data_IF_616060921483
#
_entry.id   IF_616060921483
#
_cell.length_a   1.000
_cell.length_b   1.000
_cell.length_c   1.000
_cell.angle_alpha   90.00
_cell.angle_beta   90.00
_cell.angle_gamma   90.00
#
_symmetry.space_group_name_H-M   'P 1'
#
loop_
_entity.id
_entity.type
_entity.pdbx_description
1 polymer ?
#
# COMPACT_ATOMS: atom_id res chain seq x y z
N UNK A 1 4.87 25.32 -24.46
CA UNK A 1 3.48 24.53 -24.39
C UNK A 1 3.35 24.00 -23.26
N UNK A 2 2.60 24.24 -22.09
CA UNK A 2 2.45 24.03 -20.91
C UNK A 2 1.58 23.07 -21.07
N UNK A 3 2.39 22.16 -20.10
CA UNK A 3 1.39 20.58 -19.60
C UNK A 3 -0.04 21.27 -18.94
N UNK A 4 -1.25 20.63 -19.47
CA UNK A 4 -2.21 21.28 -18.51
C UNK A 4 -2.56 20.56 -17.19
N UNK A 5 -2.53 21.54 -16.05
CA UNK A 5 -2.72 21.19 -14.72
C UNK A 5 -3.42 19.86 -14.58
N UNK A 6 -3.58 18.88 -14.54
CA UNK A 6 -4.60 17.78 -13.77
C UNK A 6 -5.21 17.61 -12.40
N UNK A 7 -6.45 18.39 -12.42
CA UNK A 7 -7.06 18.87 -11.10
C UNK A 7 -7.05 17.44 -10.29
N UNK A 8 -6.78 17.63 -9.11
CA UNK A 8 -6.69 16.52 -7.93
C UNK A 8 -8.39 16.85 -7.41
N UNK A 9 -8.54 16.17 -7.08
CA UNK A 9 -10.05 15.68 -5.93
C UNK A 9 -10.04 14.91 -4.57
N UNK A 10 -10.56 15.22 -3.69
CA UNK A 10 -10.40 14.89 -1.97
C UNK A 10 -12.02 14.80 -1.83
N UNK A 11 -12.29 13.67 -1.60
CA UNK A 11 -14.40 12.93 -0.80
C UNK A 11 -13.70 13.68 0.34
N UNK A 12 -14.40 14.82 0.73
CA UNK A 12 -14.16 15.78 2.10
C UNK A 12 -15.53 15.11 3.07
N UNK A 13 -16.40 15.00 2.87
CA UNK A 13 -17.60 13.90 2.88
C UNK A 13 -18.33 12.65 2.72
N UNK A 14 -18.98 12.45 3.54
CA UNK A 14 -20.01 10.77 3.55
C UNK A 14 -18.99 10.19 3.47
N UNK A 15 -19.36 8.76 2.74
CA UNK A 15 -18.75 7.12 3.00
C UNK A 15 -17.36 6.66 2.45
N UNK A 16 -17.22 7.96 1.55
CA UNK A 16 -15.98 8.27 0.78
C UNK A 16 -14.80 8.82 1.09
N UNK A 17 -15.07 9.34 2.53
CA UNK A 17 -14.56 10.42 2.94
C UNK A 17 -12.40 10.36 2.83
N UNK A 18 -11.87 11.29 2.35
CA UNK A 18 -10.67 10.69 2.47
C UNK A 18 -10.22 9.67 1.13
N UNK A 19 -10.74 9.49 -0.01
CA UNK A 19 -10.68 9.06 -1.23
C UNK A 19 -10.08 10.43 -2.24
N UNK A 20 -8.91 10.11 -2.85
CA UNK A 20 -8.20 10.85 -3.86
C UNK A 20 -7.60 10.75 -5.00
N UNK A 21 -8.06 11.39 -5.89
CA UNK A 21 -6.92 10.89 -7.45
C UNK A 21 -7.34 12.23 -8.37
N UNK A 22 -6.37 11.86 -9.12
CA UNK A 22 -6.23 12.98 -10.22
C UNK A 22 -7.07 12.58 -11.85
N UNK A 23 -7.74 13.60 -12.10
CA UNK A 23 -8.76 13.67 -12.91
C UNK A 23 -7.85 13.68 -14.38
N UNK A 24 -8.07 12.73 -15.54
CA UNK A 24 -7.53 12.77 -16.78
C UNK A 24 -7.69 13.83 -17.71
N UNK A 25 -7.28 14.36 -18.95
CA UNK A 25 -7.63 15.03 -19.90
C UNK A 25 -8.75 14.39 -20.71
N UNK A 26 -10.13 14.88 -20.26
CA UNK A 26 -11.60 14.66 -20.36
C UNK A 26 -12.69 15.29 -19.65
N UNK A 27 -13.80 14.93 -19.85
CA UNK A 27 -14.84 15.69 -19.20
C UNK A 27 -14.95 14.18 -18.32
N UNK A 28 -15.22 13.69 -16.97
CA UNK A 28 -15.53 12.98 -15.90
C UNK A 28 -17.07 12.78 -15.36
N UNK A 29 -17.61 11.93 -15.96
CA UNK A 29 -18.92 11.40 -15.14
C UNK A 29 -18.96 10.66 -14.15
N UNK A 30 -19.75 11.32 -12.82
CA UNK A 30 -19.71 11.31 -11.82
C UNK A 30 -21.10 10.71 -11.34
N UNK A 31 -21.72 9.67 -10.89
CA UNK A 31 -22.70 9.35 -10.72
C UNK A 31 -22.71 7.74 -9.67
N UNK A 32 -24.06 7.20 -9.63
CA UNK A 32 -24.17 6.00 -8.93
C UNK A 32 -24.09 4.22 -9.79
N UNK A 33 -24.12 4.63 -10.96
CA UNK A 33 -23.89 4.09 -12.31
C UNK A 33 -22.88 3.37 -12.58
N UNK A 34 -22.65 2.38 -13.15
CA UNK A 34 -21.17 1.13 -12.81
C UNK A 34 -20.50 1.75 -14.61
N UNK A 35 -21.34 2.74 -15.81
CA UNK A 35 -21.07 3.49 -16.75
C UNK A 35 -20.31 4.80 -16.46
N UNK A 36 -20.37 5.35 -14.94
CA UNK A 36 -19.80 6.35 -14.94
C UNK A 36 -18.42 6.28 -14.44
N UNK A 37 -17.48 7.79 -14.66
CA UNK A 37 -15.82 7.20 -14.90
C UNK A 37 -15.66 7.45 -12.78
N UNK A 38 -16.43 7.77 -12.35
CA UNK A 38 -16.30 7.93 -10.54
C UNK A 38 -17.36 7.61 -10.43
N UNK A 39 -17.50 6.52 -9.53
CA UNK A 39 -18.94 5.66 -9.23
C UNK A 39 -18.95 5.89 -7.53
N UNK A 40 -19.75 6.47 -7.37
CA UNK A 40 -19.97 6.34 -5.99
C UNK A 40 -21.69 6.04 -5.67
N UNK A 41 -21.75 5.14 -4.79
CA UNK A 41 -22.88 4.26 -4.58
C UNK A 41 -23.41 4.59 -3.44
N UNK A 42 -24.75 4.29 -2.85
CA UNK A 42 -25.48 4.43 -1.52
C UNK A 42 -25.09 6.27 -0.95
N UNK A 43 -24.87 7.20 -1.60
CA UNK A 43 -24.26 8.47 -0.98
C UNK A 43 -25.67 9.47 -1.22
N UNK A 44 -26.92 8.98 -1.98
CA UNK A 44 -28.13 9.94 -2.77
C UNK A 44 -27.60 10.09 -3.99
N UNK A 45 -26.60 10.01 -4.86
CA UNK A 45 -26.46 10.02 -6.25
C UNK A 45 -26.97 9.31 -7.46
N UNK A 46 -28.23 10.24 -7.80
CA UNK A 46 -27.93 9.69 -9.15
C UNK A 46 -27.64 8.95 -9.75
N UNK A 47 -27.63 7.72 -11.04
CA UNK A 47 -26.83 6.51 -12.11
C UNK A 47 -25.84 7.83 -12.72
N UNK A 48 -26.58 8.83 -13.40
CA UNK A 48 -25.74 9.63 -13.76
C UNK A 48 -25.91 11.11 -12.88
N UNK A 49 -25.02 11.74 -12.05
CA UNK A 49 -25.28 13.06 -11.57
C UNK A 49 -25.24 14.08 -11.54
N UNK A 50 -23.64 14.12 -12.09
CA UNK A 50 -22.87 15.59 -12.59
C UNK A 50 -22.18 15.59 -13.21
N UNK A 51 -21.25 16.22 -14.15
CA UNK A 51 -20.15 16.10 -15.34
C UNK A 51 -19.40 16.90 -15.02
N UNK A 52 -17.68 16.53 -14.83
CA UNK A 52 -16.52 17.33 -14.33
C UNK A 52 -15.99 17.86 -15.84
N UNK A 53 -15.36 18.49 -16.70
CA UNK A 53 -14.74 18.74 -17.18
C UNK A 53 -13.39 20.00 -16.94
N UNK A 54 -12.27 19.61 -16.63
CA UNK A 54 -11.15 19.97 -16.97
C UNK A 54 -10.91 20.77 -17.95
N UNK A 55 -10.47 22.14 -16.46
CA UNK A 55 -9.37 23.51 -17.52
C UNK A 55 -8.21 23.89 -17.19
N UNK A 56 -7.69 24.50 -17.38
CA UNK A 56 -6.34 24.91 -16.69
C UNK A 56 -6.30 25.82 -15.27
N UNK A 57 -7.46 25.94 -15.19
CA UNK A 57 -6.95 26.41 -13.47
C UNK A 57 -8.78 26.83 -13.07
N UNK A 58 -9.51 25.87 -13.85
CA UNK A 58 -11.32 25.96 -13.36
C UNK A 58 -11.60 24.85 -13.49
N UNK A 59 -12.68 24.04 -13.76
CA UNK A 59 -13.52 23.13 -13.82
C UNK A 59 -14.85 23.97 -14.42
N UNK A 60 -14.81 23.02 -15.72
CA UNK A 60 -16.96 22.94 -15.92
C UNK A 60 -17.76 21.95 -15.00
N UNK A 61 -18.56 22.74 -14.56
CA UNK A 61 -19.71 21.80 -13.81
C UNK A 61 -20.67 21.62 -14.73
N UNK A 62 -21.51 20.73 -15.12
CA UNK A 62 -22.81 19.99 -15.88
C UNK A 62 -23.92 18.88 -14.42
N UNK A 63 -24.39 19.80 -14.15
CA UNK A 63 -25.06 19.21 -13.35
C UNK A 63 -26.78 18.42 -13.99
N UNK A 64 -26.34 16.80 -13.63
CA UNK A 64 -27.30 15.87 -14.21
C UNK A 64 -28.71 15.74 -13.54
N UNK A 65 -28.26 16.00 -11.72
CA UNK A 65 -29.39 15.75 -10.77
C UNK A 65 -29.47 17.25 -10.34
N UNK A 66 -30.57 17.19 -9.43
CA UNK A 66 -31.41 18.38 -9.07
C UNK A 66 -30.11 19.19 -8.24
N UNK A 67 -29.63 18.14 -6.83
CA UNK A 67 -28.83 18.50 -5.73
C UNK A 67 -27.49 18.96 -5.88
N UNK A 68 -27.19 19.08 -7.11
CA UNK A 68 -25.73 19.28 -7.31
C UNK A 68 -25.70 20.88 -6.57
N UNK A 69 -24.89 21.36 -5.81
CA UNK A 69 -24.65 22.74 -5.51
C UNK A 69 -22.48 22.78 -5.36
N UNK A 70 -22.85 23.68 -5.45
CA UNK A 70 -21.07 24.71 -5.42
C UNK A 70 -21.14 25.85 -3.94
N UNK A 71 -20.18 25.37 -3.47
CA UNK A 71 -20.02 25.93 -2.49
C UNK A 71 -19.57 27.80 -3.18
N UNK A 72 -20.23 28.88 -2.60
CA UNK A 72 -20.17 30.05 -3.09
C UNK A 72 -21.49 30.69 -4.25
N UNK A 73 -22.02 29.56 -4.61
CA UNK A 73 -23.05 29.85 -5.85
C UNK A 73 -24.59 29.50 -5.16
N UNK A 74 -25.11 29.77 -6.11
CA UNK A 74 -26.49 29.18 -6.02
C UNK A 74 -26.81 27.81 -6.97
N UNK A 75 -27.85 27.20 -6.87
CA UNK A 75 -28.16 25.61 -6.75
C UNK A 75 -27.84 25.83 -8.12
N UNK A 76 -27.42 24.56 -9.02
CA UNK A 76 -27.25 24.90 -10.15
C UNK A 76 -28.37 23.69 -10.91
N UNK A 77 -28.54 24.54 -12.31
CA UNK A 77 -29.99 23.85 -12.26
C UNK A 77 -29.76 22.73 -13.46
N UNK A 78 -30.32 21.52 -13.46
CA UNK A 78 -30.19 20.15 -14.20
C UNK A 78 -30.24 20.52 -16.18
N UNK A 79 -28.98 20.06 -16.22
CA UNK A 79 -28.30 20.21 -17.74
C UNK A 79 -27.56 21.69 -18.16
N UNK A 80 -27.83 22.93 -16.62
CA UNK A 80 -26.92 23.96 -16.99
C UNK A 80 -25.81 24.05 -16.56
N UNK A 81 -24.41 24.18 -17.20
CA UNK A 81 -23.11 24.01 -16.86
C UNK A 81 -22.42 25.36 -16.73
N UNK A 82 -22.08 25.37 -15.46
CA UNK A 82 -21.31 26.51 -14.96
C UNK A 82 -19.52 26.57 -14.47
N UNK A 83 -18.87 27.30 -15.19
CA UNK A 83 -17.73 27.11 -15.06
C UNK A 83 -16.98 27.82 -13.70
N UNK A 84 -16.52 27.09 -12.99
CA UNK A 84 -15.85 27.86 -11.68
C UNK A 84 -14.50 27.51 -11.41
N UNK A 85 -13.69 28.56 -10.59
CA UNK A 85 -12.30 28.64 -10.68
C UNK A 85 -12.14 27.53 -9.56
N UNK A 86 -11.05 27.13 -9.67
CA UNK A 86 -9.37 26.29 -8.95
C UNK A 86 -9.52 27.27 -7.67
N UNK A 87 -9.20 26.87 -6.22
CA UNK A 87 -9.78 25.85 -5.73
C UNK A 87 -11.75 25.55 -5.31
N UNK A 88 -12.15 24.71 -5.27
CA UNK A 88 -13.74 24.61 -5.16
C UNK A 88 -14.12 23.73 -4.48
N UNK A 89 -15.61 23.44 -3.48
CA UNK A 89 -16.20 22.31 -2.85
C UNK A 89 -17.17 22.39 -3.85
N UNK A 90 -18.15 21.09 -4.01
CA UNK A 90 -18.62 20.63 -4.81
C UNK A 90 -19.70 19.80 -3.55
N UNK A 91 -21.13 19.96 -3.39
CA UNK A 91 -21.98 18.64 -2.88
C UNK A 91 -22.93 17.91 -3.86
N UNK A 92 -23.01 17.19 -3.76
CA UNK A 92 -23.81 16.13 -4.29
C UNK A 92 -24.48 14.90 -3.47
N UNK A 93 -25.47 14.55 -3.49
CA UNK A 93 -26.14 13.76 -2.33
C UNK A 93 -25.43 13.64 -0.73
N UNK A 94 -24.88 12.98 -0.63
CA UNK A 94 -24.23 12.97 1.06
C UNK A 94 -23.16 13.29 1.15
N UNK A 95 -22.19 13.48 0.33
CA UNK A 95 -21.12 13.94 -0.55
C UNK A 95 -20.62 15.46 -0.19
N UNK A 96 -19.21 15.62 0.35
CA UNK A 96 -18.77 16.83 -0.27
C UNK A 96 -17.29 16.66 -1.00
N UNK A 97 -17.20 17.51 -2.07
CA UNK A 97 -15.95 16.94 -3.21
C UNK A 97 -14.95 18.21 -3.55
N UNK A 98 -13.46 18.32 -2.88
CA UNK A 98 -13.11 19.43 -2.91
C UNK A 98 -12.16 19.29 -4.40
N UNK A 99 -12.12 20.62 -4.96
CA UNK A 99 -11.28 20.22 -6.05
C UNK A 99 -10.14 21.29 -6.15
N UNK A 100 -8.83 21.12 -6.72
CA UNK A 100 -7.80 21.56 -6.96
C UNK A 100 -6.61 21.33 -7.75
N UNK A 101 -5.67 22.37 -7.77
CA UNK A 101 -4.41 21.67 -8.60
C UNK A 101 -3.27 21.94 -7.75
N UNK A 102 -2.34 20.80 -8.40
CA UNK A 102 -0.89 20.11 -7.62
C UNK A 102 -0.22 21.10 -6.61
N UNK A 103 -0.16 22.42 -7.93
CA UNK A 103 0.44 23.64 -7.49
C UNK A 103 0.16 24.92 -6.30
N UNK A 104 -1.42 24.06 -5.60
CA UNK A 104 -1.60 25.09 -4.71
C UNK A 104 -1.00 24.57 -3.65
N UNK A 105 0.29 24.77 -3.16
CA UNK A 105 0.72 24.74 -2.18
C UNK A 105 0.42 25.65 -1.17
N UNK A 106 -0.85 24.81 -0.40
CA UNK A 106 -1.61 25.53 0.86
C UNK A 106 -0.65 26.87 0.99
N UNK A 107 -1.38 27.99 1.13
CA UNK A 107 -1.62 29.63 1.55
C UNK A 107 -2.19 29.20 2.63
N UNK A 108 -1.11 29.44 3.71
CA UNK A 108 -1.01 28.93 5.14
C UNK A 108 -2.73 29.42 5.88
N UNK A 109 -3.05 27.93 7.04
CA UNK A 109 -4.22 28.29 7.30
C UNK A 109 -4.06 29.95 8.57
N UNK A 110 -4.83 30.63 7.62
CA UNK A 110 -5.25 32.39 8.34
C UNK A 110 -6.01 32.35 9.80
N UNK A 111 -6.22 31.38 10.74
CA UNK A 111 -6.79 31.39 11.65
C UNK A 111 -6.65 32.65 11.98
N UNK A 112 -7.54 33.50 11.51
CA UNK A 112 -7.64 35.11 11.85
C UNK A 112 -8.82 34.73 13.11
N UNK A 113 -8.44 34.05 14.62
CA UNK A 113 -7.99 34.78 15.73
C UNK A 113 -8.41 36.00 16.28
N UNK A 114 -9.46 36.46 16.61
CA UNK A 114 -9.64 37.86 16.92
C UNK A 114 -8.88 38.03 18.02
N UNK A 115 -7.99 39.04 17.57
CA UNK A 115 -6.97 39.51 18.41
C UNK A 115 -7.77 41.25 18.55
N UNK A 116 -8.05 41.08 19.78
CA UNK A 116 -8.30 42.76 20.55
C UNK A 116 -7.35 43.54 20.05
N UNK A 117 -7.70 44.58 20.09
CA UNK A 117 -6.59 46.05 20.00
C UNK A 117 -6.18 46.09 21.43
N UNK A 118 -5.37 46.03 21.67
CA UNK A 118 -4.38 46.41 22.31
C UNK A 118 -3.04 45.89 22.10
N UNK A 119 -1.82 47.25 22.95
CA UNK A 119 -0.15 46.96 22.69
C UNK A 119 -0.07 46.84 21.07
N UNK A 120 0.16 48.10 20.13
CA UNK A 120 1.54 49.43 20.55
C UNK A 120 2.73 48.58 21.44
N UNK A 121 3.95 49.24 20.32
CA UNK A 121 5.38 49.16 20.54
C UNK A 121 5.95 47.77 21.03
N UNK A 122 7.83 47.57 20.76
CA UNK A 122 8.29 48.24 20.58
C UNK A 122 9.34 47.61 20.46
N UNK A 123 10.44 48.23 19.41
CA UNK A 123 12.05 47.62 18.92
C UNK A 123 12.34 46.67 18.26
N UNK A 124 12.84 46.53 16.92
CA UNK A 124 14.22 46.92 16.10
C UNK A 124 15.38 46.14 17.05
N UNK A 125 16.32 46.60 16.26
CA UNK A 125 17.92 45.18 16.49
C UNK A 125 17.58 44.29 15.56
N UNK A 126 18.71 43.60 15.21
CA UNK A 126 19.73 44.69 13.98
C UNK A 126 20.03 43.71 13.58
N UNK A 127 20.34 43.85 12.41
CA UNK A 127 21.11 42.50 11.29
C UNK A 127 22.76 43.14 11.95
N UNK A 128 23.28 42.29 11.84
CA UNK A 128 25.08 41.58 11.20
C UNK A 128 25.60 40.46 11.84
N UNK A 129 25.87 39.70 10.90
CA UNK A 129 27.11 38.46 10.85
C UNK A 129 27.45 38.22 9.45
N UNK A 130 28.71 37.61 8.84
CA UNK A 130 29.24 37.64 8.14
C UNK A 130 30.11 35.96 8.29
N UNK A 131 30.14 35.23 7.23
CA UNK A 131 31.01 33.77 7.49
C UNK A 131 30.85 32.94 5.78
N UNK A 132 31.89 33.72 5.32
CA UNK A 132 32.52 32.89 3.85
C UNK A 132 33.29 32.34 4.42
N UNK A 133 33.91 30.61 4.02
CA UNK A 133 35.17 30.35 3.26
C UNK A 133 34.72 28.59 2.68
N UNK A 134 35.13 28.23 1.92
CA UNK A 134 34.80 26.87 0.99
C UNK A 134 36.24 25.87 1.62
N UNK A 135 35.97 24.68 1.07
CA UNK A 135 37.19 24.02 0.49
C UNK A 135 37.36 22.68 0.98
N UNK A 136 37.89 21.49 0.32
CA UNK A 136 38.34 20.61 -0.18
C UNK A 136 38.83 19.18 1.11
N UNK A 137 38.25 17.85 0.58
CA UNK A 137 39.01 16.91 0.34
C UNK A 137 40.19 16.64 1.65
N UNK A 138 40.22 15.31 2.15
CA UNK A 138 41.33 14.54 1.98
C UNK A 138 40.68 12.78 1.41
N UNK A 139 41.74 12.23 0.83
CA UNK A 139 41.21 10.91 0.97
C UNK A 139 42.77 10.18 1.40
N UNK A 140 42.55 9.00 1.69
CA UNK A 140 43.72 8.20 2.01
C UNK A 140 43.31 7.07 1.92
N UNK A 141 43.29 6.12 0.84
CA UNK A 141 43.34 4.66 1.03
C UNK A 141 44.70 3.95 2.13
N UNK A 142 44.34 2.60 2.51
CA UNK A 142 45.36 1.83 2.61
C UNK A 142 44.88 -0.10 2.48
N UNK A 143 45.64 -0.85 2.33
CA UNK A 143 45.89 -1.81 1.55
C UNK A 143 45.44 -2.85 2.52
N UNK A 144 45.06 -3.81 1.84
CA UNK A 144 45.82 -5.00 1.87
C UNK A 144 46.26 -6.47 2.67
N UNK A 145 45.80 -7.26 3.32
CA UNK A 145 46.72 -8.39 3.21
C UNK A 145 45.99 -9.70 3.92
N UNK A 146 45.79 -11.26 3.14
CA UNK A 146 44.82 -12.04 3.95
C UNK A 146 46.10 -13.64 4.65
N UNK A 147 45.60 -14.31 5.44
CA UNK A 147 45.86 -16.11 5.63
C UNK A 147 47.44 -15.96 6.10
N UNK A 148 47.69 -17.16 5.98
CA UNK A 148 47.38 -18.79 6.68
C UNK A 148 47.31 -19.62 7.58
N UNK A 149 46.44 -20.70 7.90
CA UNK A 149 46.53 -22.22 8.87
C UNK A 149 46.97 -22.68 9.25
N UNK A 150 46.32 -23.39 10.26
CA UNK A 150 46.07 -24.78 10.81
C UNK A 150 48.01 -25.22 11.84
N UNK A 151 47.62 -26.89 12.72
CA UNK A 151 46.63 -27.52 13.00
C UNK A 151 46.37 -28.61 13.90
N UNK A 152 45.53 -29.41 14.43
CA UNK A 152 45.57 -30.58 15.33
C UNK A 152 44.89 -30.36 16.52
N UNK A 153 44.71 -31.80 17.02
CA UNK A 153 44.00 -33.17 16.86
C UNK A 153 43.85 -33.80 18.64
N UNK A 154 42.64 -34.18 18.85
CA UNK A 154 42.57 -35.52 20.11
C UNK A 154 41.48 -36.35 19.66
N UNK A 155 41.25 -37.24 20.36
CA UNK A 155 40.59 -38.90 20.25
C UNK A 155 38.91 -39.01 20.93
N UNK A 156 38.17 -39.83 19.75
CA UNK A 156 36.98 -41.06 20.52
C UNK A 156 36.07 -40.37 20.90
N UNK A 157 34.64 -40.85 21.29
CA UNK A 157 34.59 -42.38 20.69
C UNK A 157 33.59 -42.91 19.34
N UNK A 158 33.58 -43.45 18.95
CA UNK A 158 32.43 -44.20 18.07
C UNK A 158 31.46 -45.08 18.52
N UNK A 159 29.96 -43.67 18.65
CA UNK A 159 28.96 -44.34 18.75
C UNK A 159 28.66 -45.22 17.89
N UNK A 160 28.47 -46.51 17.46
CA UNK A 160 27.46 -47.53 16.83
C UNK A 160 26.43 -46.31 15.96
N UNK A 161 26.84 -46.34 14.62
CA UNK A 161 25.43 -45.54 13.90
C UNK A 161 24.28 -46.76 13.68
N UNK A 162 23.18 -46.38 14.53
CA UNK A 162 22.17 -46.69 14.29
C UNK A 162 21.97 -46.47 13.15
N UNK A 163 21.55 -47.83 11.81
CA UNK A 163 20.43 -47.10 10.61
C UNK A 163 19.42 -46.11 11.06
N UNK A 164 19.37 -45.08 10.39
CA UNK A 164 18.46 -43.78 10.52
C UNK A 164 17.01 -44.08 10.62
N UNK A 165 16.70 -44.25 12.04
CA UNK A 165 15.48 -44.61 11.78
C UNK A 165 14.32 -44.12 11.20
N UNK A 166 13.44 -44.38 10.01
CA UNK A 166 12.82 -43.61 9.02
C UNK A 166 11.49 -43.16 10.42
N UNK A 167 11.18 -43.57 11.05
CA UNK A 167 10.38 -42.82 11.57
C UNK A 167 10.56 -41.68 12.92
N UNK A 168 11.42 -42.08 13.16
CA UNK A 168 12.42 -40.87 14.02
C UNK A 168 12.82 -39.89 12.77
N UNK A 169 13.17 -40.47 11.56
CA UNK A 169 13.33 -39.31 11.10
C UNK A 169 12.18 -38.26 10.19
N UNK A 170 10.94 -39.24 9.85
CA UNK A 170 9.67 -39.01 9.71
C UNK A 170 9.19 -37.96 11.00
N UNK A 171 9.34 -38.35 12.18
CA UNK A 171 8.94 -37.12 13.02
C UNK A 171 9.60 -35.83 13.03
N UNK A 172 10.50 -36.02 12.80
CA UNK A 172 11.94 -34.58 12.59
C UNK A 172 11.53 -33.88 11.39
N UNK A 173 10.84 -34.48 10.28
CA UNK A 173 10.29 -33.75 9.36
C UNK A 173 8.91 -32.84 9.53
N UNK A 174 8.09 -33.90 10.47
CA UNK A 174 6.38 -33.32 10.94
C UNK A 174 7.11 -32.06 11.76
N UNK A 175 8.07 -31.98 12.91
CA UNK A 175 8.20 -31.12 13.55
C UNK A 175 8.54 -29.20 12.84
N UNK A 176 9.12 -29.56 11.38
CA UNK A 176 10.09 -28.94 11.08
C UNK A 176 8.96 -28.33 10.06
N UNK A 177 7.68 -28.91 9.68
CA UNK A 177 6.79 -28.70 9.01
C UNK A 177 5.84 -27.91 10.09
N UNK A 178 5.40 -28.53 11.27
CA UNK A 178 4.97 -27.59 12.12
C UNK A 178 5.32 -25.98 12.76
N UNK A 179 6.92 -25.97 12.34
CA UNK A 179 7.86 -24.85 12.64
C UNK A 179 7.93 -23.85 11.69
N UNK A 180 7.45 -24.23 10.27
CA UNK A 180 7.56 -23.61 9.14
C UNK A 180 5.99 -22.88 9.25
N UNK A 181 4.80 -23.79 9.21
CA UNK A 181 3.48 -23.21 10.00
C UNK A 181 2.96 -22.58 10.46
N UNK A 182 3.77 -22.26 11.73
CA UNK A 182 3.74 -21.69 12.98
C UNK A 182 4.65 -20.19 12.88
N UNK A 183 5.80 -20.27 11.97
CA UNK A 183 6.40 -19.06 11.17
C UNK A 183 5.29 -18.30 10.16
N UNK A 184 4.40 -18.71 9.43
CA UNK A 184 3.41 -18.53 8.49
C UNK A 184 4.27 -18.45 7.21
N UNK A 185 5.72 -19.30 7.30
CA UNK A 185 6.11 -19.93 5.78
C UNK A 185 5.29 -20.74 4.65
N UNK A 186 4.17 -20.59 4.26
CA UNK A 186 2.82 -21.19 3.28
C UNK A 186 3.83 -22.14 2.48
N UNK A 187 5.07 -21.28 1.65
CA UNK A 187 5.52 -21.67 0.54
C UNK A 187 6.61 -22.80 0.33
N UNK A 188 6.30 -23.34 1.68
CA UNK A 188 7.87 -24.68 1.62
C UNK A 188 6.90 -25.90 2.43
N UNK A 189 6.97 -27.37 1.93
CA UNK A 189 6.99 -28.36 2.10
C UNK A 189 8.42 -28.94 2.28
N UNK A 190 8.30 -29.37 3.65
CA UNK A 190 9.35 -30.42 4.08
C UNK A 190 9.20 -32.35 3.55
N UNK A 191 9.94 -33.01 3.13
CA UNK A 191 10.19 -34.04 2.91
C UNK A 191 11.29 -34.88 4.22
N UNK A 192 10.43 -36.30 3.85
CA UNK A 192 11.79 -37.37 5.03
C UNK A 192 12.52 -38.26 3.75
N UNK A 193 13.38 -38.37 4.61
CA UNK A 193 14.29 -39.99 3.58
C UNK A 193 15.40 -39.96 4.69
N UNK A 194 16.15 -41.28 4.01
CA UNK A 194 16.86 -42.06 5.49
C UNK A 194 17.97 -41.17 5.79
N UNK A 195 17.54 -40.72 7.31
CA UNK A 195 18.50 -39.49 7.95
C UNK A 195 18.81 -38.22 6.71
N UNK A 196 17.71 -37.87 6.10
CA UNK A 196 17.98 -36.33 5.50
C UNK A 196 16.29 -35.76 5.80
N UNK A 197 15.95 -34.25 5.99
CA UNK A 197 14.94 -33.74 5.80
C UNK A 197 15.26 -33.15 4.75
N UNK A 198 14.18 -33.06 4.27
CA UNK A 198 14.38 -31.82 2.83
C UNK A 198 13.36 -31.00 3.30
N UNK A 199 13.56 -29.62 2.55
CA UNK A 199 12.61 -28.24 2.40
C UNK A 199 12.65 -27.67 1.09
N UNK A 200 11.66 -27.68 0.44
CA UNK A 200 11.37 -27.53 -1.11
C UNK A 200 10.47 -26.17 -0.99
N UNK A 201 10.77 -25.41 -2.22
CA UNK A 201 9.20 -24.31 -2.10
C UNK A 201 10.46 -23.09 -2.05
N UNK A 202 9.59 -21.95 -2.05
CA UNK A 202 10.03 -20.78 -2.26
C UNK A 202 9.70 -20.02 -1.07
N UNK A 203 10.31 -18.48 -0.71
CA UNK A 203 10.40 -17.55 0.24
C UNK A 203 10.27 -16.24 -0.44
N UNK A 204 9.92 -15.15 -0.22
CA UNK A 204 9.85 -13.68 0.08
C UNK A 204 10.93 -13.50 0.39
N UNK A 205 12.16 -12.52 -0.15
CA UNK A 205 12.68 -11.14 0.38
C UNK A 205 12.69 -11.03 1.99
N UNK A 206 11.06 -10.52 2.17
CA UNK A 206 10.74 -10.69 3.87
C UNK A 206 10.61 -11.50 4.32
N UNK A 207 10.57 -13.12 4.24
CA UNK A 207 10.49 -14.01 5.07
C UNK A 207 11.71 -14.63 4.95
N UNK A 208 12.98 -14.29 4.46
CA UNK A 208 14.05 -15.21 4.46
C UNK A 208 14.64 -14.71 5.73
N UNK A 209 14.74 -13.63 6.30
CA UNK A 209 15.30 -14.36 8.06
C UNK A 209 14.03 -15.15 8.87
N UNK A 210 12.75 -15.25 8.62
CA UNK A 210 12.22 -16.03 9.47
C UNK A 210 12.80 -17.26 9.12
N UNK A 211 12.99 -17.56 7.79
CA UNK A 211 13.08 -18.90 7.14
C UNK A 211 14.73 -19.15 7.80
N UNK A 212 15.54 -18.37 7.52
CA UNK A 212 16.94 -18.83 8.11
C UNK A 212 16.86 -19.15 9.85
N UNK A 213 16.45 -18.42 10.17
CA UNK A 213 15.85 -18.86 11.83
C UNK A 213 15.17 -19.75 12.19
N UNK A 214 14.50 -20.37 11.35
CA UNK A 214 13.96 -21.79 11.10
C UNK A 214 15.03 -22.89 11.14
N UNK A 215 15.52 -22.90 10.33
CA UNK A 215 16.87 -23.91 9.68
C UNK A 215 17.93 -23.81 11.05
N UNK A 216 18.10 -22.30 11.65
CA UNK A 216 19.15 -22.78 12.59
C UNK A 216 18.98 -23.48 13.64
N UNK A 217 17.32 -23.37 14.21
CA UNK A 217 16.69 -23.53 15.13
C UNK A 217 16.71 -25.64 14.98
N UNK A 218 16.50 -25.52 13.79
CA UNK A 218 16.13 -27.54 13.41
C UNK A 218 17.69 -28.23 13.61
N UNK A 219 18.49 -27.21 13.07
CA UNK A 219 20.40 -27.36 13.50
C UNK A 219 20.16 -27.78 14.47
N UNK A 220 20.28 -26.94 15.34
CA UNK A 220 20.53 -27.09 16.99
C UNK A 220 19.76 -28.09 17.51
N UNK A 221 18.15 -28.01 17.25
CA UNK A 221 17.12 -29.16 18.48
C UNK A 221 17.98 -30.60 17.72
N UNK A 222 18.27 -30.46 16.21
CA UNK A 222 19.05 -31.94 15.72
C UNK A 222 20.02 -32.51 16.22
N UNK A 223 20.75 -31.76 16.95
CA UNK A 223 22.35 -31.80 17.17
C UNK A 223 23.32 -32.92 16.20
N UNK A 224 23.02 -32.59 14.77
CA UNK A 224 23.46 -32.99 13.82
C UNK A 224 22.83 -34.81 13.70
N UNK A 225 21.70 -35.26 14.03
CA UNK A 225 21.62 -36.20 13.70
C UNK A 225 20.75 -36.43 11.99
N UNK A 226 20.16 -35.45 11.76
CA UNK A 226 19.76 -35.33 10.28
C UNK A 226 20.41 -33.84 9.12
N UNK A 227 20.47 -34.58 8.20
CA UNK A 227 20.60 -33.31 7.09
C UNK A 227 19.29 -33.23 6.73
N UNK A 228 19.44 -30.96 6.66
CA UNK A 228 18.54 -30.61 6.05
C UNK A 228 19.47 -30.25 4.62
N UNK A 229 18.02 -30.61 4.16
CA UNK A 229 18.54 -30.38 2.47
C UNK A 229 17.64 -29.25 1.96
N UNK A 230 18.61 -28.18 1.85
CA UNK A 230 17.33 -27.01 1.36
C UNK A 230 17.35 -26.49 0.26
N UNK A 231 16.46 -26.63 -0.26
CA UNK A 231 15.88 -26.22 -2.10
C UNK A 231 14.74 -25.38 -1.93
N UNK A 232 14.66 -24.83 -0.54
CA UNK A 232 13.94 -23.42 -1.30
C UNK A 232 14.64 -22.01 -2.08
N UNK A 233 13.82 -21.54 -2.50
CA UNK A 233 14.51 -20.53 -3.51
C UNK A 233 13.72 -19.04 -3.46
N UNK A 234 14.23 -18.22 -2.98
CA UNK A 234 14.28 -16.51 -2.95
C UNK A 234 13.42 -16.25 -4.18
N UNK A 235 12.39 -15.92 -3.85
CA UNK A 235 11.17 -15.82 -5.42
C UNK A 235 10.61 -14.39 -4.79
N UNK A 236 11.11 -13.44 -6.22
CA UNK A 236 9.88 -11.96 -5.83
C UNK A 236 8.96 -12.36 -5.77
N UNK A 237 7.79 -11.75 -5.26
CA UNK A 237 6.37 -11.89 -5.55
C UNK A 237 6.06 -11.30 -6.93
N UNK A 238 5.52 -11.58 -7.86
CA UNK A 238 5.17 -10.91 -9.20
C UNK A 238 4.00 -9.95 -8.74
N UNK A 239 4.50 -8.72 -8.99
CA UNK A 239 2.88 -7.91 -7.98
C UNK A 239 1.67 -8.39 -8.60
N UNK A 240 0.80 -8.28 -7.74
CA UNK A 240 -0.74 -8.58 -8.16
C UNK A 240 -0.83 -8.03 -9.50
N UNK A 241 -1.21 -8.94 -10.38
CA UNK A 241 -1.66 -8.54 -12.18
C UNK A 241 -2.64 -7.27 -11.61
N UNK A 242 -1.89 -5.98 -12.24
CA UNK A 242 -2.78 -4.25 -11.63
C UNK A 242 -4.11 -4.43 -11.54
N UNK A 243 -4.82 -4.65 -10.28
CA UNK A 243 -6.03 -4.58 -9.91
C UNK A 243 -6.48 -3.20 -10.20
N UNK A 244 -7.54 -3.10 -11.21
CA UNK A 244 -7.66 -1.82 -11.56
C UNK A 244 -9.05 -1.65 -10.47
N UNK A 245 -8.75 -1.06 -9.39
CA UNK A 245 -9.76 -0.72 -8.01
C UNK A 245 -10.14 0.25 -8.80
N UNK A 246 -11.47 0.64 -8.91
CA UNK A 246 -12.65 1.68 -9.28
C UNK A 246 -12.76 2.73 -8.25
N UNK A 247 -13.54 1.89 -7.17
CA UNK A 247 -13.82 2.83 -6.10
C UNK A 247 -13.89 1.43 -4.99
N UNK A 248 -14.12 2.04 -3.60
CA UNK A 248 -13.26 1.27 -2.33
C UNK A 248 -14.64 1.70 -1.47
N UNK A 249 -15.50 0.62 -0.63
CA UNK A 249 -16.00 1.49 0.43
C UNK A 249 -16.11 0.79 1.39
N UNK A 250 -15.88 1.39 2.49
CA UNK A 250 -15.52 1.42 3.99
C UNK A 250 -17.02 1.07 4.67
N UNK A 251 -18.13 1.26 4.63
CA UNK A 251 -19.46 1.29 5.58
C UNK A 251 -19.05 -0.33 5.97
N UNK A 252 -20.63 -0.41 6.51
CA UNK A 252 -21.06 -1.39 6.95
C UNK A 252 -20.82 -2.68 6.35
N UNK A 253 -21.08 -2.45 5.03
CA UNK A 253 -21.02 -3.88 4.10
C UNK A 253 -19.82 -3.10 3.50
N UNK A 254 -18.21 -3.75 3.62
CA UNK A 254 -17.52 -3.34 2.67
C UNK A 254 -16.94 -3.82 1.80
N UNK A 255 -16.30 -3.56 0.51
CA UNK A 255 -16.94 -3.67 -0.80
C UNK A 255 -15.36 -2.85 -1.92
N UNK A 256 -15.16 -3.42 -3.13
CA UNK A 256 -14.76 -2.53 -3.92
C UNK A 256 -15.13 -3.13 -5.11
N UNK A 257 -14.94 -2.03 -5.95
CA UNK A 257 -15.42 -2.04 -7.65
C UNK A 257 -14.26 -2.53 -8.48
N UNK A 258 -14.13 -3.16 -9.26
CA UNK A 258 -13.16 -3.78 -10.19
C UNK A 258 -14.07 -4.12 -11.32
N UNK A 259 -13.80 -3.23 -12.91
CA UNK A 259 -14.49 -3.33 -14.42
C UNK A 259 -16.02 -3.57 -14.19
N UNK A 260 -16.47 -2.67 -13.46
CA UNK A 260 -18.14 -2.06 -12.76
C UNK A 260 -18.84 -3.12 -12.21
N UNK A 261 -17.88 -4.15 -11.23
CA UNK A 261 -18.70 -5.18 -10.54
C UNK A 261 -18.18 -4.98 -9.24
N UNK A 262 -18.98 -4.67 -8.25
CA UNK A 262 -19.02 -4.94 -7.14
C UNK A 262 -18.20 -5.91 -6.39
N UNK A 263 -17.41 -6.12 -5.67
CA UNK A 263 -16.67 -7.52 -4.90
C UNK A 263 -16.50 -7.07 -3.68
N UNK A 264 -17.33 -7.66 -2.30
CA UNK A 264 -17.24 -7.91 -1.01
C UNK A 264 -16.55 -8.55 -0.59
N UNK A 265 -16.39 -8.09 0.81
CA UNK A 265 -14.67 -9.30 1.47
C UNK A 265 -15.76 -10.58 1.45
N UNK A 266 -14.56 -11.24 1.37
CA UNK A 266 -15.06 -13.12 0.96
C UNK A 266 -15.09 -13.21 -0.71
N UNK A 267 -15.31 -11.80 -1.43
CA UNK A 267 -15.42 -12.27 -2.98
C UNK A 267 -14.53 -12.51 -3.55
N UNK A 268 -14.29 -14.03 -4.40
CA UNK A 268 -13.37 -14.11 -5.39
C UNK A 268 -12.94 -13.70 -6.62
N UNK A 269 -12.27 -12.73 -7.01
CA UNK A 269 -12.02 -12.00 -8.01
C UNK A 269 -11.54 -12.94 -9.39
N UNK A 270 -11.75 -12.76 -10.17
CA UNK A 270 -11.44 -13.61 -11.48
C UNK A 270 -10.07 -14.00 -11.99
N UNK A 271 -9.27 -13.17 -11.03
CA UNK A 271 -7.73 -13.58 -11.57
C UNK A 271 -7.20 -14.71 -9.91
N UNK A 272 -8.43 -15.33 -9.21
CA UNK A 272 -8.23 -16.08 -8.14
C UNK A 272 -7.65 -15.47 -6.48
N UNK A 273 -7.67 -13.75 -7.25
CA UNK A 273 -7.84 -13.35 -5.47
C UNK A 273 -8.92 -13.18 -4.42
N UNK A 274 -9.26 -13.60 -3.50
CA UNK A 274 -10.23 -13.52 -2.40
C UNK A 274 -10.02 -12.05 -2.12
N UNK A 275 -11.31 -11.17 -1.97
CA UNK A 275 -11.34 -9.95 -1.01
C UNK A 275 -11.43 -10.13 0.63
N UNK A 276 -9.74 -9.92 1.12
CA UNK A 276 -9.80 -10.05 2.55
C UNK A 276 -10.26 -9.26 3.36
N UNK A 277 -9.96 -8.40 2.80
CA UNK A 277 -10.30 -7.05 3.68
C UNK A 277 -10.06 -5.76 3.76
N UNK A 278 -10.81 -4.84 3.64
CA UNK A 278 -10.70 -3.05 3.35
C UNK A 278 -10.34 -2.18 4.29
N UNK A 279 -9.11 -1.39 4.47
CA UNK A 279 -8.21 -0.71 5.55
C UNK A 279 -8.29 0.90 5.21
N UNK A 280 -7.73 1.23 5.92
CA UNK A 280 -7.56 2.95 5.51
C UNK A 280 -6.42 2.73 4.27
N UNK A 281 -6.40 3.60 2.58
CA UNK A 281 -5.54 3.59 1.91
C UNK A 281 -5.28 1.93 1.06
N UNK A 282 -5.55 1.01 1.61
CA UNK A 282 -5.62 -0.31 1.40
C UNK A 282 -6.42 -1.39 1.40
N UNK A 283 -6.61 -2.07 0.32
CA UNK A 283 -7.39 -3.42 0.44
C UNK A 283 -6.50 -4.29 0.54
N UNK A 284 -6.77 -5.57 1.23
CA UNK A 284 -5.90 -6.64 1.77
C UNK A 284 -6.94 -8.14 0.51
N UNK A 285 -6.11 -8.96 -0.01
CA UNK A 285 -6.13 -9.54 -0.46
C UNK A 285 -5.69 -11.29 -0.30
N UNK A 286 -6.25 -12.16 -0.25
CA UNK A 286 -5.86 -13.66 -0.17
C UNK A 286 -5.69 -14.63 -1.42
N UNK A 287 -4.89 -15.30 -1.35
CA UNK A 287 -5.11 -16.02 -2.22
C UNK A 287 -3.99 -17.34 -1.91
N UNK A 288 -4.44 -18.82 -1.83
CA UNK A 288 -4.07 -20.12 -1.04
C UNK A 288 -3.61 -19.67 0.07
N UNK A 289 -4.10 -18.79 1.18
CA UNK A 289 -3.99 -18.88 2.63
C UNK A 289 -2.24 -17.63 2.50
N UNK A 290 -2.08 -16.94 1.41
CA UNK A 290 -1.25 -16.04 1.38
C UNK A 290 -2.02 -14.56 1.30
N UNK A 291 -1.39 -13.66 2.24
CA UNK A 291 -2.21 -12.12 2.02
C UNK A 291 -1.43 -11.59 1.11
N UNK A 292 -1.54 -10.23 0.16
CA UNK A 292 -1.37 -9.49 -0.13
C UNK A 292 -1.87 -7.78 -0.49
N UNK A 293 -1.48 -6.51 -0.51
CA UNK A 293 -1.79 -5.37 -0.25
C UNK A 293 -1.96 -4.67 -1.39
N UNK A 294 -3.10 -3.88 -1.76
CA UNK A 294 -3.25 -3.15 -2.58
C UNK A 294 -3.62 -1.29 -2.28
N UNK A 295 -3.13 -0.39 -2.86
CA UNK A 295 -3.28 1.03 -2.15
C UNK A 295 -4.33 1.32 -3.17
N UNK A 296 -5.07 2.47 -2.75
CA UNK A 296 -6.02 3.57 -3.02
C UNK A 296 -6.37 4.87 -2.56
#
# INVERSE_FOLDING_TARGET
MNEPNCPHFEVLSGCYSGLTSKVGVGSCLIGSSLDADLIFVEQGLEPHHLRVTPHSNSIEIEALARDVRIEGHETVLPNESIVVPLPVVLHAGAMSIRWTIEDYKQAGSIDRRRISLAFLALVLISSAAAGAVSSSFVQTDTTVASSPSSPATDIAPKLALTAPDALATDAAAERLQEEIDRAGLVGIKVGSGAGVVTADGTVTPASLATWRDVQQRFDHNSNGAYTLVNAVAIKNEKTPPAIGVQAVWRGSAPYIVIAGQKYFVGALLSNGWTVYGIEEGRVLLSRDGRLATLSY
#
